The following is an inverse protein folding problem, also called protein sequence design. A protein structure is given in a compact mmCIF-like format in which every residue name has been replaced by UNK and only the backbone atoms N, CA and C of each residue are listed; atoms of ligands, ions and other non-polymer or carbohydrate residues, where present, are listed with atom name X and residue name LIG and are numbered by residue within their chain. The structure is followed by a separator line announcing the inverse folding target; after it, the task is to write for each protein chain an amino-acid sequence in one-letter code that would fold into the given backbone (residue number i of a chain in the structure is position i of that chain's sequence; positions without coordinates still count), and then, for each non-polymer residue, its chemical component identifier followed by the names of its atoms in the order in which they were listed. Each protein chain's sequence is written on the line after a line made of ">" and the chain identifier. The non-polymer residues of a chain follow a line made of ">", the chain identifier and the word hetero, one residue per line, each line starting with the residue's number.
data_IF_752206482402
#
_entry.id   IF_752206482402
#
_cell.length_a   1.000
_cell.length_b   1.000
_cell.length_c   1.000
_cell.angle_alpha   90.00
_cell.angle_beta   90.00
_cell.angle_gamma   90.00
#
_symmetry.space_group_name_H-M   'P 1'
#
loop_
_entity.id
_entity.type
_entity.pdbx_description
1 polymer ?
#
# COMPACT_ATOMS: atom_id res chain seq x y z
N UNK A 1 -3.90 -61.23 -23.37
CA UNK A 1 -4.46 -59.91 -22.56
C UNK A 1 -3.86 -58.73 -23.73
N UNK A 2 -4.88 -58.26 -24.35
CA UNK A 2 -4.19 -56.78 -25.02
C UNK A 2 -3.53 -56.01 -24.56
N UNK A 3 -2.74 -55.50 -24.48
CA UNK A 3 -2.31 -54.49 -24.15
C UNK A 3 -3.18 -52.95 -24.42
N UNK A 4 -3.08 -52.34 -23.53
CA UNK A 4 -4.26 -51.24 -23.20
C UNK A 4 -3.66 -50.12 -24.50
N UNK A 5 -4.18 -49.77 -24.97
CA UNK A 5 -4.20 -48.73 -26.34
C UNK A 5 -3.51 -47.10 -25.84
N UNK A 6 -2.69 -46.64 -25.45
CA UNK A 6 -1.74 -45.49 -25.24
C UNK A 6 -2.83 -44.51 -25.57
N UNK A 7 -2.92 -43.43 -24.97
CA UNK A 7 -3.86 -42.28 -25.21
C UNK A 7 -2.66 -41.39 -26.38
N UNK A 8 -2.48 -41.02 -27.00
CA UNK A 8 -1.73 -40.36 -27.57
C UNK A 8 -2.52 -38.54 -28.07
N UNK A 9 -1.63 -37.46 -27.13
CA UNK A 9 -2.00 -35.93 -27.32
C UNK A 9 -1.57 -35.84 -27.85
N UNK A 10 -2.91 -35.35 -29.32
CA UNK A 10 -2.48 -34.82 -30.50
C UNK A 10 -0.94 -33.42 -30.22
N UNK A 11 -1.00 -32.49 -29.00
CA UNK A 11 -0.04 -31.63 -29.10
C UNK A 11 1.73 -31.93 -27.93
N UNK A 12 1.48 -33.73 -27.73
CA UNK A 12 2.68 -34.59 -26.96
C UNK A 12 2.80 -33.70 -25.36
N UNK A 13 1.63 -32.85 -24.57
CA UNK A 13 1.61 -31.71 -23.54
C UNK A 13 0.70 -32.29 -22.77
N UNK A 14 0.89 -33.45 -21.54
CA UNK A 14 -0.10 -33.42 -20.69
C UNK A 14 -0.17 -32.87 -19.44
N UNK A 15 -0.69 -31.74 -19.20
CA UNK A 15 -0.68 -30.89 -18.21
C UNK A 15 -1.72 -31.52 -17.20
N UNK A 16 -1.26 -31.90 -15.66
CA UNK A 16 -2.07 -32.75 -14.53
C UNK A 16 -2.23 -31.25 -13.73
N UNK A 17 -3.95 -31.20 -13.61
CA UNK A 17 -4.36 -30.12 -12.98
C UNK A 17 -3.91 -30.26 -11.40
N UNK A 18 -2.68 -29.27 -10.97
CA UNK A 18 -2.41 -29.35 -9.48
C UNK A 18 -3.67 -29.42 -8.48
N UNK A 19 -3.27 -30.18 -7.22
CA UNK A 19 -4.15 -30.33 -6.32
C UNK A 19 -4.10 -28.71 -5.16
N UNK A 20 -5.75 -28.48 -5.07
CA UNK A 20 -5.56 -26.92 -4.35
C UNK A 20 -6.52 -26.94 -3.16
N UNK A 21 -6.19 -27.21 -2.00
CA UNK A 21 -6.44 -27.49 -0.57
C UNK A 21 -6.94 -26.08 -0.07
N UNK A 22 -6.09 -25.28 -0.34
CA UNK A 22 -6.33 -23.90 0.32
C UNK A 22 -7.90 -23.27 -0.16
N UNK A 23 -8.24 -22.76 0.50
CA UNK A 23 -10.08 -22.36 0.01
C UNK A 23 -9.67 -20.91 0.12
N UNK A 24 -9.35 -19.75 0.96
CA UNK A 24 -8.87 -18.99 1.04
C UNK A 24 -8.08 -17.93 1.73
N UNK A 25 -7.78 -16.85 1.54
CA UNK A 25 -7.05 -16.08 2.80
C UNK A 25 -7.88 -14.96 3.71
N UNK A 26 -7.77 -14.78 5.20
CA UNK A 26 -8.37 -13.84 5.80
C UNK A 26 -7.56 -13.29 6.44
N UNK A 27 -8.44 -11.82 6.99
CA UNK A 27 -7.84 -10.91 8.13
C UNK A 27 -6.54 -10.71 7.83
N UNK A 28 -6.64 -10.48 6.38
CA UNK A 28 -5.37 -9.52 6.02
C UNK A 28 -5.05 -8.02 6.34
N UNK A 29 -3.91 -8.29 7.05
CA UNK A 29 -3.22 -6.54 8.00
C UNK A 29 -2.08 -6.21 7.20
N UNK A 30 -1.08 -5.14 7.77
CA UNK A 30 -0.15 -4.74 7.42
C UNK A 30 0.96 -6.09 7.95
N UNK A 31 0.66 -6.89 8.61
CA UNK A 31 1.38 -7.41 9.39
C UNK A 31 0.79 -9.03 9.13
N UNK A 32 -0.43 -9.52 9.15
CA UNK A 32 -0.86 -10.74 9.24
C UNK A 32 -1.55 -11.04 8.29
N UNK A 33 -2.14 -12.38 7.68
CA UNK A 33 -2.73 -12.88 7.25
C UNK A 33 -3.30 -14.58 7.89
N UNK A 34 -4.10 -14.85 8.02
CA UNK A 34 -5.06 -16.26 7.67
C UNK A 34 -5.05 -16.87 7.17
N UNK A 35 -4.59 -18.14 6.21
CA UNK A 35 -4.78 -18.58 5.24
C UNK A 35 -5.51 -20.09 5.80
N UNK A 36 -6.50 -20.58 4.80
CA UNK A 36 -7.76 -21.17 5.47
C UNK A 36 -7.43 -22.65 4.34
N UNK A 37 -7.67 -23.68 4.43
CA UNK A 37 -7.70 -24.53 3.84
C UNK A 37 -8.62 -26.24 4.41
N UNK A 38 -8.86 -26.99 3.42
CA UNK A 38 -9.52 -28.26 4.23
C UNK A 38 -9.29 -29.13 5.34
N UNK A 39 -9.79 -28.76 6.69
CA UNK A 39 -9.22 -29.31 8.03
C UNK A 39 -9.33 -30.97 7.87
N UNK A 40 -7.94 -31.45 8.80
CA UNK A 40 -7.98 -32.57 9.13
C UNK A 40 -7.22 -33.20 7.71
N UNK A 41 -6.63 -32.75 6.67
CA UNK A 41 -6.08 -33.29 5.96
C UNK A 41 -4.40 -32.95 6.33
N UNK A 42 -3.61 -33.96 5.25
CA UNK A 42 -1.90 -34.36 6.09
C UNK A 42 -1.57 -32.72 5.01
N UNK A 43 -0.93 -32.31 6.26
CA UNK A 43 -0.23 -30.77 5.62
C UNK A 43 1.44 -30.89 6.66
N UNK A 44 2.28 -30.33 6.18
CA UNK A 44 3.26 -30.41 7.17
C UNK A 44 3.81 -29.01 6.86
N UNK A 45 3.81 -28.16 6.06
CA UNK A 45 3.98 -26.99 5.94
C UNK A 45 3.59 -26.11 4.99
N UNK A 46 3.85 -24.33 5.73
CA UNK A 46 3.88 -23.71 4.37
C UNK A 46 5.48 -23.19 3.72
N UNK A 47 5.31 -22.54 2.61
CA UNK A 47 6.40 -21.85 1.92
C UNK A 47 5.59 -20.75 1.61
N UNK A 48 6.26 -19.54 2.03
CA UNK A 48 5.79 -18.06 1.90
C UNK A 48 6.85 -17.61 1.49
N UNK A 49 6.10 -17.24 -0.03
CA UNK A 49 7.12 -16.28 -1.05
C UNK A 49 6.87 -14.66 -1.34
N UNK A 50 8.09 -13.95 -1.15
CA UNK A 50 7.37 -12.43 -1.45
C UNK A 50 8.77 -12.19 -2.74
N UNK A 51 8.87 -10.43 -2.63
CA UNK A 51 9.66 -10.18 -3.48
C UNK A 51 11.50 -10.04 -2.33
N UNK A 52 11.58 -10.50 -1.22
CA UNK A 52 12.57 -9.98 -0.74
C UNK A 52 12.87 -11.68 -0.21
N UNK A 53 12.28 -12.99 -0.65
CA UNK A 53 12.68 -13.87 -0.47
C UNK A 53 11.65 -14.92 -0.47
N UNK A 54 11.79 -16.43 0.28
CA UNK A 54 11.14 -17.48 0.40
C UNK A 54 11.61 -17.87 2.05
N UNK A 55 10.13 -18.13 2.74
CA UNK A 55 10.53 -18.57 4.17
C UNK A 55 9.66 -19.57 4.43
N UNK A 56 9.89 -20.87 5.06
CA UNK A 56 9.63 -22.01 5.25
C UNK A 56 8.66 -21.70 6.73
N UNK A 57 7.59 -22.17 6.85
CA UNK A 57 6.34 -21.98 8.24
C UNK A 57 6.16 -23.93 8.25
N UNK A 58 6.60 -24.45 10.02
CA UNK A 58 6.00 -26.12 9.76
C UNK A 58 4.57 -25.49 10.57
N UNK A 59 3.62 -26.35 10.06
CA UNK A 59 2.05 -26.67 10.39
C UNK A 59 1.89 -27.29 11.92
N UNK A 60 1.02 -26.82 12.75
CA UNK A 60 0.88 -27.37 14.11
C UNK A 60 0.28 -28.29 13.84
N UNK A 61 -0.15 -29.36 15.10
CA UNK A 61 -1.12 -30.03 14.82
C UNK A 61 -2.30 -29.62 15.52
N UNK A 62 -2.85 -28.86 15.87
CA UNK A 62 -3.82 -27.56 16.34
C UNK A 62 -4.44 -27.14 14.90
N UNK A 63 -3.49 -26.57 14.25
CA UNK A 63 -3.64 -25.58 12.73
C UNK A 63 -4.25 -26.99 11.27
N UNK A 64 -3.35 -27.71 11.76
CA UNK A 64 -3.85 -28.93 10.55
C UNK A 64 -5.31 -29.30 10.88
N UNK A 65 -5.52 -29.48 12.35
CA UNK A 65 -7.34 -29.75 12.96
C UNK A 65 -7.95 -29.01 12.79
N UNK A 66 -7.63 -27.84 12.80
CA UNK A 66 -8.62 -26.39 12.28
C UNK A 66 -8.87 -26.23 11.16
N UNK A 67 -8.19 -26.35 10.18
CA UNK A 67 -7.86 -26.61 8.47
C UNK A 67 -7.79 -24.61 8.33
N UNK A 68 -6.55 -24.00 9.42
CA UNK A 68 -6.51 -23.09 9.44
C UNK A 68 -5.24 -22.41 10.01
N UNK A 69 -4.29 -21.30 9.73
CA UNK A 69 -3.15 -20.85 10.53
C UNK A 69 -3.14 -19.28 9.81
N UNK A 70 -2.36 -18.79 11.25
CA UNK A 70 -2.16 -17.13 10.84
C UNK A 70 -0.54 -16.97 10.71
N UNK A 71 -0.31 -16.68 9.80
CA UNK A 71 0.78 -16.07 9.44
C UNK A 71 1.26 -14.71 10.22
N UNK A 72 2.20 -14.31 10.62
CA UNK A 72 2.39 -13.48 11.15
C UNK A 72 3.91 -12.96 10.79
N UNK A 73 4.44 -11.33 11.61
CA UNK A 73 5.66 -10.92 11.31
C UNK A 73 5.90 -10.40 9.35
N UNK A 74 4.67 -10.25 8.50
CA UNK A 74 4.48 -9.75 7.53
C UNK A 74 5.17 -8.37 7.17
N UNK A 75 5.51 -8.13 5.92
CA UNK A 75 5.81 -7.24 6.07
C UNK A 75 4.05 -6.01 4.75
N UNK A 76 4.30 -4.90 5.63
CA UNK A 76 3.24 -4.08 5.02
C UNK A 76 3.31 -3.85 2.87
N UNK A 77 1.85 -3.57 2.68
CA UNK A 77 1.78 -3.22 1.55
C UNK A 77 2.97 -4.40 0.24
N UNK A 78 3.02 -5.63 0.37
CA UNK A 78 3.67 -6.53 -0.22
C UNK A 78 2.90 -7.70 -0.40
N UNK A 79 3.39 -8.44 -1.53
CA UNK A 79 2.26 -9.54 -2.40
C UNK A 79 3.27 -10.65 -1.99
N UNK A 80 2.14 -11.51 -0.95
CA UNK A 80 2.77 -13.07 -0.87
C UNK A 80 2.07 -13.86 -1.93
N UNK A 81 2.98 -15.10 -1.80
CA UNK A 81 2.35 -16.18 -2.90
C UNK A 81 2.80 -17.16 -1.53
N UNK A 82 1.32 -18.01 -0.57
CA UNK A 82 1.61 -19.14 0.13
C UNK A 82 1.22 -20.30 -0.07
N UNK A 83 2.15 -21.37 -0.46
CA UNK A 83 2.11 -22.76 -0.99
C UNK A 83 2.17 -23.71 0.11
N UNK A 84 1.16 -24.22 0.23
CA UNK A 84 0.98 -25.71 1.37
C UNK A 84 1.18 -27.20 0.87
N UNK A 85 2.38 -27.98 1.79
CA UNK A 85 2.48 -28.73 1.34
C UNK A 85 2.84 -30.04 2.25
N UNK A 86 2.33 -31.09 1.48
CA UNK A 86 2.82 -32.39 2.36
C UNK A 86 3.98 -33.23 2.59
N UNK A 87 4.88 -32.56 3.31
CA UNK A 87 6.32 -33.32 2.82
C UNK A 87 7.12 -32.33 1.36
N UNK A 88 7.11 -33.10 0.86
CA UNK A 88 7.40 -32.76 -0.95
C UNK A 88 6.41 -32.47 -1.70
N UNK A 89 4.73 -32.84 -1.29
CA UNK A 89 3.66 -32.69 -2.44
C UNK A 89 3.09 -31.20 -2.39
N UNK A 90 3.01 -30.32 -3.09
CA UNK A 90 2.72 -29.69 -3.58
C UNK A 90 0.71 -29.76 -3.11
N UNK A 91 0.27 -29.50 -2.50
CA UNK A 91 -1.47 -29.40 -1.67
C UNK A 91 -1.98 -28.25 -2.45
N UNK A 92 -1.80 -26.84 -2.67
CA UNK A 92 -2.54 -26.15 -2.95
C UNK A 92 -1.60 -24.74 -2.90
N UNK A 93 -1.87 -23.38 -3.32
CA UNK A 93 -1.46 -22.22 -3.11
C UNK A 93 -2.24 -21.07 -3.52
N UNK A 94 -1.78 -19.68 -2.45
CA UNK A 94 -2.87 -18.84 -2.69
C UNK A 94 -2.29 -17.19 -2.79
N UNK A 95 -2.47 -16.14 -3.34
CA UNK A 95 -2.04 -15.05 -3.56
C UNK A 95 -2.84 -14.38 -2.62
N UNK A 96 -1.79 -12.81 -1.95
CA UNK A 96 -2.78 -11.71 -1.57
C UNK A 96 -2.07 -10.72 -1.21
N UNK A 97 -2.39 -9.79 -0.68
CA UNK A 97 -1.27 -8.48 -0.95
C UNK A 97 -1.67 -8.14 1.23
N UNK A 98 -0.69 -7.70 1.47
CA UNK A 98 -0.57 -6.87 2.97
C UNK A 98 -1.45 -5.67 2.87
N UNK A 99 -2.21 -5.09 3.56
CA UNK A 99 -2.43 -3.79 3.83
C UNK A 99 -1.30 -2.60 3.96
N UNK A 100 -1.54 -1.52 3.71
CA UNK A 100 -0.68 -0.60 4.47
C UNK A 100 -0.34 -0.15 5.94
N UNK A 101 0.78 0.37 6.40
CA UNK A 101 1.33 0.44 7.77
C UNK A 101 1.15 1.48 7.89
N UNK A 102 -0.74 2.12 8.33
CA UNK A 102 -0.35 3.48 8.36
C UNK A 102 -0.34 4.16 10.28
N UNK A 103 -0.04 4.93 10.50
CA UNK A 103 0.09 5.32 12.31
C UNK A 103 -1.58 5.58 12.34
N UNK A 104 -1.32 4.48 13.81
CA UNK A 104 -2.66 4.67 14.79
C UNK A 104 -3.54 5.26 14.78
N UNK A 105 -2.59 6.34 15.15
CA UNK A 105 -3.45 7.76 16.05
C UNK A 105 -4.16 8.63 14.76
N UNK A 106 -3.87 8.34 13.27
CA UNK A 106 -4.27 9.29 12.45
C UNK A 106 -5.44 8.02 11.88
N UNK A 107 -6.44 9.76 11.46
CA UNK A 107 -7.61 9.18 10.73
C UNK A 107 -7.03 8.96 9.06
N UNK A 108 -7.82 7.85 8.58
CA UNK A 108 -7.24 7.42 7.04
C UNK A 108 -9.00 7.92 6.09
N UNK A 109 -8.54 9.24 5.96
CA UNK A 109 -9.34 9.22 4.11
C UNK A 109 -9.00 8.76 3.06
N UNK A 110 -9.48 7.71 2.42
CA UNK A 110 -9.33 7.75 1.07
C UNK A 110 -9.49 8.35 0.09
N UNK A 111 -9.45 8.60 -1.09
CA UNK A 111 -9.98 9.22 -2.43
C UNK A 111 -10.06 8.32 -3.65
N UNK A 112 -11.22 8.55 -4.45
CA UNK A 112 -11.24 8.17 -5.58
C UNK A 112 -11.14 9.15 -6.19
N UNK A 113 -11.21 8.32 -7.34
CA UNK A 113 -10.75 9.05 -8.59
C UNK A 113 -11.62 9.65 -9.16
N UNK A 114 -11.17 11.63 -9.45
CA UNK A 114 -12.55 12.22 -9.23
C UNK A 114 -13.02 13.12 -8.24
N UNK A 115 -12.49 12.57 -6.91
CA UNK A 115 -12.65 13.48 -5.33
C UNK A 115 -12.12 14.69 -5.56
N UNK A 116 -12.71 15.25 -4.84
CA UNK A 116 -12.75 16.86 -4.64
C UNK A 116 -11.83 16.97 -3.54
N UNK A 117 -10.42 17.59 -3.52
CA UNK A 117 -9.66 16.68 -1.88
C UNK A 117 -9.82 18.13 -1.55
N UNK A 118 -10.74 19.18 -1.71
CA UNK A 118 -11.01 20.40 -0.51
C UNK A 118 -12.56 19.75 0.38
N UNK A 119 -12.78 19.18 -0.31
CA UNK A 119 -14.32 18.77 0.36
C UNK A 119 -13.84 17.34 1.35
N UNK A 120 -12.67 16.77 0.75
CA UNK A 120 -12.86 15.79 1.42
C UNK A 120 -11.99 15.98 2.60
N UNK A 121 -10.72 16.87 2.51
CA UNK A 121 -10.15 17.49 3.35
C UNK A 121 -11.16 18.57 4.74
N UNK A 122 -11.81 19.41 4.25
CA UNK A 122 -12.98 19.79 4.75
C UNK A 122 -13.76 19.05 5.61
N UNK A 123 -13.85 17.59 5.59
CA UNK A 123 -14.48 16.70 6.52
C UNK A 123 -13.36 15.91 7.22
N UNK A 124 -11.54 16.49 7.57
CA UNK A 124 -10.85 15.95 8.58
C UNK A 124 -10.87 16.57 9.79
N UNK A 125 -10.35 15.93 10.97
CA UNK A 125 -9.82 16.50 12.27
C UNK A 125 -8.32 15.81 12.44
N UNK A 126 -7.54 16.76 13.35
CA UNK A 126 -6.60 15.94 13.98
C UNK A 126 -5.96 15.67 13.12
N UNK A 127 -4.61 14.42 13.18
CA UNK A 127 -4.22 13.93 12.26
C UNK A 127 -4.48 13.25 10.97
N UNK A 128 -4.04 13.44 9.97
CA UNK A 128 -4.51 12.79 8.92
C UNK A 128 -4.23 12.28 8.28
N UNK A 129 -4.40 11.04 7.25
CA UNK A 129 -3.75 10.27 6.16
C UNK A 129 -4.48 10.38 4.89
N UNK A 130 -4.08 11.24 4.23
CA UNK A 130 -5.30 11.04 2.95
C UNK A 130 -4.56 10.11 1.72
N UNK A 131 -5.14 9.12 1.63
CA UNK A 131 -4.89 8.07 0.20
C UNK A 131 -5.27 8.07 -0.86
N UNK A 132 -3.86 8.29 -1.63
CA UNK A 132 -4.37 8.68 -3.10
C UNK A 132 -3.97 7.17 -3.90
N UNK A 133 -5.12 6.29 -4.57
CA UNK A 133 -4.84 5.28 -5.65
C UNK A 133 -3.71 5.18 -6.09
N UNK A 134 -3.48 4.05 -5.82
CA UNK A 134 -2.33 3.70 -6.60
C UNK A 134 -2.86 4.28 -8.58
N UNK A 135 -1.54 4.72 -9.19
CA UNK A 135 -2.24 5.30 -10.28
C UNK A 135 -2.56 6.01 -10.80
N UNK A 136 -3.56 6.77 -9.97
CA UNK A 136 -4.53 7.86 -10.09
C UNK A 136 -3.69 9.40 -10.42
N UNK A 137 -4.17 10.39 -11.19
CA UNK A 137 -3.74 11.20 -11.18
C UNK A 137 -5.08 12.06 -10.20
N UNK A 138 -4.39 13.22 -9.89
CA UNK A 138 -5.12 14.18 -9.32
C UNK A 138 -4.49 15.74 -9.55
N UNK A 139 -5.33 16.60 -10.21
CA UNK A 139 -4.80 18.04 -10.46
C UNK A 139 -5.37 19.60 -9.72
N UNK A 140 -4.89 20.07 -9.78
CA UNK A 140 -5.49 21.41 -8.94
C UNK A 140 -5.34 22.40 -9.66
N UNK A 141 -5.83 23.25 -9.95
CA UNK A 141 -5.84 25.00 -10.63
C UNK A 141 -5.39 26.06 -9.44
N UNK A 142 -6.14 25.79 -8.00
CA UNK A 142 -6.16 26.00 -7.55
C UNK A 142 -4.86 26.24 -5.80
N UNK A 143 -4.49 26.45 -5.22
CA UNK A 143 -3.44 26.39 -3.90
C UNK A 143 -4.47 25.29 -3.17
N UNK A 144 -3.34 24.66 -2.45
CA UNK A 144 -4.10 23.69 -1.49
C UNK A 144 -3.88 24.17 -0.13
N UNK A 145 -4.79 25.01 0.60
CA UNK A 145 -4.74 25.01 2.27
C UNK A 145 -5.04 23.94 3.02
N UNK A 146 -3.71 23.50 3.79
CA UNK A 146 -4.25 21.94 4.96
C UNK A 146 -5.38 23.32 5.65
N UNK A 147 -6.41 22.48 6.14
CA UNK A 147 -7.44 23.02 7.12
C UNK A 147 -7.05 23.56 8.19
N UNK A 148 -7.60 24.10 8.91
CA UNK A 148 -7.11 24.65 10.68
C UNK A 148 -7.73 23.27 11.51
N UNK A 149 -8.50 22.73 11.34
CA UNK A 149 -8.86 20.99 11.62
C UNK A 149 -7.71 20.14 11.79
N UNK A 150 -7.01 20.22 10.84
CA UNK A 150 -5.98 19.11 10.38
C UNK A 150 -4.71 19.75 10.78
N UNK A 151 -4.47 18.84 11.85
CA UNK A 151 -3.06 19.41 12.80
C UNK A 151 -1.47 18.35 11.96
N UNK A 152 -1.97 17.36 11.36
CA UNK A 152 -0.75 16.68 10.50
C UNK A 152 -1.62 15.57 9.69
N UNK A 153 -0.35 16.02 8.23
CA UNK A 153 -1.28 15.64 7.34
C UNK A 153 0.22 14.39 6.60
N UNK A 154 -0.43 13.14 6.25
CA UNK A 154 0.52 12.58 5.26
C UNK A 154 -0.44 12.24 3.41
N UNK A 155 0.28 12.91 3.07
CA UNK A 155 -0.13 12.47 1.54
C UNK A 155 0.18 11.30 0.92
N UNK A 156 -0.45 9.95 1.12
CA UNK A 156 0.07 8.71 1.01
C UNK A 156 -0.50 8.53 -0.66
N UNK A 157 0.93 8.00 -1.18
CA UNK A 157 0.19 7.24 -2.66
C UNK A 157 0.55 5.60 -1.74
N UNK A 158 -0.86 5.10 -2.26
CA UNK A 158 -1.28 3.75 -2.25
C UNK A 158 -0.17 2.91 -2.92
N UNK A 159 0.41 1.54 -2.43
CA UNK A 159 0.85 0.86 -3.07
C UNK A 159 0.31 -0.16 -3.80
N UNK A 160 0.81 -1.26 -4.77
CA UNK A 160 0.24 -2.69 -5.26
C UNK A 160 0.09 -2.03 -6.79
N UNK A 161 0.56 -0.89 -7.01
CA UNK A 161 0.58 -0.17 -8.75
C UNK A 161 1.81 0.94 -8.83
N UNK A 162 1.37 1.39 -9.88
CA UNK A 162 2.40 2.75 -10.24
C UNK A 162 2.07 3.79 -9.23
N UNK A 163 2.76 4.41 -8.71
CA UNK A 163 2.79 5.40 -7.74
C UNK A 163 1.80 6.57 -8.77
N UNK A 164 1.00 7.08 -7.48
CA UNK A 164 -0.65 8.34 -7.99
C UNK A 164 0.22 9.72 -8.55
N UNK A 165 0.46 9.74 -9.41
CA UNK A 165 0.62 11.80 -9.72
C UNK A 165 -0.24 12.63 -8.76
N UNK A 166 0.38 13.51 -8.56
CA UNK A 166 -0.63 14.53 -7.78
C UNK A 166 0.27 16.15 -8.07
N UNK A 167 -0.82 17.06 -8.27
CA UNK A 167 -0.19 18.35 -9.01
C UNK A 167 -0.88 19.19 -8.03
N UNK A 168 -0.43 19.36 -6.77
CA UNK A 168 -1.25 20.28 -5.88
C UNK A 168 -1.59 21.45 -5.96
N UNK A 169 -0.45 22.35 -7.28
CA UNK A 169 -0.49 23.87 -7.34
C UNK A 169 0.41 23.79 -6.53
N UNK A 170 0.18 24.26 -5.22
CA UNK A 170 1.26 24.61 -4.01
C UNK A 170 0.28 24.26 -2.86
N UNK A 171 1.00 24.07 -2.17
CA UNK A 171 0.60 23.51 -0.62
C UNK A 171 0.86 24.15 0.20
N UNK A 172 -0.04 24.94 1.51
CA UNK A 172 0.12 25.69 2.79
C UNK A 172 0.00 24.60 3.59
N UNK A 173 0.59 25.58 4.80
CA UNK A 173 0.08 25.23 6.30
C UNK A 173 -0.68 26.16 6.91
N UNK A 174 -1.64 26.48 7.86
CA UNK A 174 -2.11 26.94 8.19
C UNK A 174 -1.63 26.94 9.96
N UNK A 175 -2.07 27.79 10.84
CA UNK A 175 -1.26 28.14 12.20
C UNK A 175 -1.13 26.75 12.83
N UNK A 176 -2.36 25.96 12.67
CA UNK A 176 -2.21 24.30 13.40
C UNK A 176 -1.55 23.68 12.64
N UNK A 177 -1.10 23.49 11.58
CA UNK A 177 -0.46 22.51 10.74
C UNK A 177 1.14 22.17 11.77
N UNK A 178 1.34 21.38 12.18
CA UNK A 178 2.65 20.51 12.60
C UNK A 178 3.20 19.85 11.39
N UNK A 179 2.93 19.28 10.83
CA UNK A 179 3.64 18.22 9.94
C UNK A 179 3.05 17.88 8.75
N UNK A 180 3.42 18.04 7.32
CA UNK A 180 2.87 18.09 6.14
C UNK A 180 4.23 17.09 5.61
N UNK A 181 3.73 15.36 5.08
CA UNK A 181 4.81 14.58 4.88
C UNK A 181 4.13 14.01 3.17
N UNK A 182 4.58 14.13 2.24
CA UNK A 182 4.99 12.96 1.15
C UNK A 182 5.20 11.72 1.17
N UNK A 183 4.31 10.68 0.82
CA UNK A 183 4.68 9.78 1.02
C UNK A 183 4.49 8.60 -0.53
N UNK A 184 5.48 8.03 -1.09
CA UNK A 184 5.34 6.85 -2.12
C UNK A 184 4.16 7.78 -3.65
N UNK A 185 4.78 8.79 -3.58
CA UNK A 185 3.69 10.00 -5.35
C UNK A 185 4.43 10.68 -6.03
N UNK A 186 4.34 10.57 -7.30
CA UNK A 186 4.99 11.63 -8.28
C UNK A 186 4.34 13.11 -8.26
N UNK A 187 5.02 13.94 -7.74
CA UNK A 187 4.45 15.24 -7.09
C UNK A 187 5.33 16.21 -8.53
N UNK A 188 4.19 16.96 -9.14
CA UNK A 188 4.38 18.04 -10.67
C UNK A 188 3.86 19.45 -10.41
N UNK A 189 4.03 19.81 -10.80
CA UNK A 189 3.63 21.15 -11.42
C UNK A 189 3.49 21.49 -12.81
N UNK A 190 3.39 22.92 -13.39
CA UNK A 190 3.08 23.14 -14.50
C UNK A 190 4.53 23.17 -15.81
N UNK A 191 5.41 23.25 -14.89
CA UNK A 191 6.68 23.57 -15.42
C UNK A 191 6.82 25.49 -16.14
N UNK A 192 5.97 25.93 -15.66
CA UNK A 192 6.47 27.39 -16.23
C UNK A 192 7.03 28.10 -14.99
N UNK A 193 7.76 27.70 -14.06
CA UNK A 193 8.83 27.97 -13.33
C UNK A 193 8.24 28.58 -12.24
N UNK A 194 6.73 28.84 -12.10
CA UNK A 194 6.09 30.04 -10.56
C UNK A 194 5.78 29.34 -9.67
N UNK A 195 5.24 28.07 -10.07
CA UNK A 195 4.47 27.21 -8.42
C UNK A 195 5.98 26.14 -7.59
N UNK A 196 5.80 26.62 -6.57
CA UNK A 196 6.31 25.77 -5.20
C UNK A 196 5.32 24.59 -4.88
N UNK A 197 5.97 23.78 -4.69
CA UNK A 197 5.23 22.84 -3.88
C UNK A 197 4.42 22.92 -2.46
N UNK A 198 5.52 23.64 -2.16
CA UNK A 198 5.18 24.16 -0.63
C UNK A 198 5.28 25.60 -1.08
N UNK A 199 4.17 26.46 -0.56
CA UNK A 199 4.59 27.64 -0.85
C UNK A 199 3.80 28.63 0.44
N UNK A 200 4.64 29.40 2.08
CA UNK A 200 4.29 29.65 2.76
C UNK A 200 4.52 31.07 2.70
N UNK A 201 3.92 31.72 2.92
CA UNK A 201 3.93 33.09 2.85
C UNK A 201 4.32 33.83 4.19
N UNK A 202 4.37 33.48 5.72
CA UNK A 202 4.55 33.50 6.87
C UNK A 202 4.42 32.13 7.29
N UNK A 203 5.15 31.41 8.13
CA UNK A 203 5.30 31.29 9.31
C UNK A 203 5.12 31.37 10.80
N UNK A 204 4.19 31.12 11.44
CA UNK A 204 3.96 31.52 12.81
C UNK A 204 4.23 30.43 13.62
N UNK A 205 4.30 29.23 13.43
CA UNK A 205 4.55 28.13 13.95
C UNK A 205 5.56 27.00 12.95
N UNK A 206 6.48 26.07 13.57
CA UNK A 206 7.65 24.93 12.97
C UNK A 206 6.35 24.12 12.52
N UNK A 207 6.73 23.88 11.37
CA UNK A 207 6.39 22.86 10.31
C UNK A 207 7.42 22.12 10.18
N UNK A 208 7.06 20.81 10.34
CA UNK A 208 8.08 19.59 10.07
C UNK A 208 7.14 18.88 8.38
N UNK A 209 8.71 19.34 7.10
CA UNK A 209 8.15 18.71 6.58
C UNK A 209 9.19 17.77 5.54
N UNK A 210 8.27 16.64 5.14
CA UNK A 210 9.24 15.31 4.43
C UNK A 210 8.58 14.79 3.38
N UNK A 211 9.71 14.18 2.67
CA UNK A 211 8.99 13.51 1.42
C UNK A 211 10.34 12.22 1.43
N UNK A 212 9.42 11.49 1.52
CA UNK A 212 9.73 9.45 1.36
C UNK A 212 9.13 8.80 0.26
N UNK A 213 10.24 8.44 -0.52
CA UNK A 213 9.75 7.77 -2.14
C UNK A 213 8.77 8.44 -3.04
N UNK A 214 9.37 10.15 -3.31
CA UNK A 214 8.84 10.55 -4.12
C UNK A 214 9.67 11.15 -4.61
N UNK A 215 8.71 11.05 -6.33
CA UNK A 215 9.68 12.19 -7.62
C UNK A 215 9.12 13.43 -7.30
N UNK A 216 9.35 14.24 -7.21
CA UNK A 216 9.66 16.00 -7.59
C UNK A 216 9.43 16.46 -9.31
N UNK A 217 9.07 16.92 -9.88
CA UNK A 217 9.05 17.61 -10.82
C UNK A 217 8.40 18.98 -11.56
N UNK A 218 9.19 19.26 -12.64
CA UNK A 218 8.15 20.50 -13.07
C UNK A 218 7.60 21.72 -12.21
N UNK A 219 8.82 21.61 -11.02
CA UNK A 219 8.33 22.67 -10.25
C UNK A 219 9.50 23.88 -10.04
N UNK A 220 8.70 25.47 -9.56
CA UNK A 220 10.65 26.01 -9.29
C UNK A 220 11.47 25.59 -8.03
N UNK A 221 10.47 24.87 -7.35
CA UNK A 221 11.23 24.19 -6.19
C UNK A 221 10.46 23.71 -5.30
N UNK A 222 11.08 23.13 -4.17
CA UNK A 222 10.00 22.21 -3.34
C UNK A 222 9.23 22.87 -2.12
N UNK A 223 10.33 24.25 -1.46
CA UNK A 223 10.10 25.10 -0.83
C UNK A 223 10.05 26.47 -0.62
N UNK A 224 9.35 27.08 -0.67
CA UNK A 224 8.73 28.43 -0.59
C UNK A 224 9.27 28.88 0.95
N UNK A 225 9.41 30.10 1.57
CA UNK A 225 8.82 30.61 2.87
C UNK A 225 9.37 32.02 2.64
N UNK A 226 8.01 33.43 2.67
CA UNK A 226 8.20 34.41 2.83
C UNK A 226 8.29 35.00 4.09
N UNK A 227 8.69 36.24 4.70
CA UNK A 227 8.15 36.99 5.52
C UNK A 227 9.64 36.47 6.65
N UNK A 228 9.91 37.51 7.52
CA UNK A 228 10.77 38.09 8.51
C UNK A 228 10.63 36.82 9.81
N UNK A 229 11.40 36.20 10.13
CA UNK A 229 11.19 35.65 11.56
C UNK A 229 11.84 34.13 11.29
N UNK A 230 12.51 33.74 10.35
CA UNK A 230 12.38 32.12 10.28
C UNK A 230 13.98 32.04 10.75
N UNK A 231 13.93 30.93 11.56
CA UNK A 231 15.44 30.35 12.37
C UNK A 231 15.25 29.49 11.45
N UNK A 232 16.59 28.91 10.52
CA UNK A 232 16.75 27.43 9.95
C UNK A 232 17.43 26.69 11.10
#
# INVERSE_FOLDING_TARGET
>A
AQPSKWCTLEDGTFTTKSEQIIESSSNVTSKNATIHWTAGVDVTHFLIESTEGETRRDITANEKNAGQATLTGLKAATTYKVSIYNNQKLRGNCKFETTEDFPEEYTIANLKEGDDIDAVLAEQQGDVVLVFPAGSTFERTEKLSIPASVNAIIFWGASGGAQPNFKPKEVTATENTTSIKFYNMNLYNNGNDKDYMINQDAMTTNVNISFDKCKVSKTRGILRVQGGGIGC
#
